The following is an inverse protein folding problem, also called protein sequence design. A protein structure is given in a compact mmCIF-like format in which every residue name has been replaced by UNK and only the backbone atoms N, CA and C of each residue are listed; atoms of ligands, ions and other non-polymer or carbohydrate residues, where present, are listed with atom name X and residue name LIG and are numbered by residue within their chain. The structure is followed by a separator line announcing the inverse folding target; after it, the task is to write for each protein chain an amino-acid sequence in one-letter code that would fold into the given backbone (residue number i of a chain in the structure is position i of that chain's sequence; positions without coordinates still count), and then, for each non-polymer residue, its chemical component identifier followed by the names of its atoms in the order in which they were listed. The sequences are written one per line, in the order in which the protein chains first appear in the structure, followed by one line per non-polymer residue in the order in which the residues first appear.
data_IF_117298577839
#
_entry.id   IF_117298577839
#
_cell.length_a   1.000
_cell.length_b   1.000
_cell.length_c   1.000
_cell.angle_alpha   90.00
_cell.angle_beta   90.00
_cell.angle_gamma   90.00
#
_symmetry.space_group_name_H-M   'P 1'
#
loop_
_entity.id
_entity.type
_entity.pdbx_description
1 polymer ?
#
# COMPACT_ATOMS: atom_id res chain seq x y z
N UNK A 1 -16.95 -18.08 -2.11
CA UNK A 1 -15.84 -18.80 -1.96
C UNK A 1 -15.68 -19.31 -0.06
N UNK A 2 -16.02 -18.41 0.57
CA UNK A 2 -16.18 -18.30 2.01
C UNK A 2 -16.74 -18.97 2.86
N UNK A 3 -18.67 -19.39 2.28
CA UNK A 3 -19.32 -20.03 2.47
C UNK A 3 -18.81 -21.32 3.29
N UNK A 4 -17.59 -21.97 2.69
CA UNK A 4 -17.28 -23.29 3.41
C UNK A 4 -16.29 -23.50 4.55
N UNK A 5 -15.33 -22.24 4.50
CA UNK A 5 -14.43 -22.75 5.20
C UNK A 5 -14.97 -23.21 7.03
N UNK A 6 -13.93 -23.55 7.79
CA UNK A 6 -14.06 -23.65 9.12
C UNK A 6 -13.35 -22.30 9.98
N UNK A 7 -14.27 -22.12 11.37
CA UNK A 7 -13.95 -21.33 12.46
C UNK A 7 -12.32 -20.93 12.26
N UNK A 8 -11.55 -22.39 12.73
CA UNK A 8 -10.10 -22.44 12.62
C UNK A 8 -9.69 -22.02 11.40
N UNK A 9 -9.73 -22.58 10.18
CA UNK A 9 -9.05 -21.78 8.77
C UNK A 9 -9.21 -19.94 9.02
N UNK A 10 -10.57 -19.67 8.79
CA UNK A 10 -10.93 -18.28 8.88
C UNK A 10 -9.63 -17.82 9.98
N UNK A 11 -9.79 -17.96 11.57
CA UNK A 11 -8.65 -17.55 11.99
C UNK A 11 -7.02 -17.70 11.92
N UNK A 12 -6.68 -18.63 11.08
CA UNK A 12 -5.24 -18.56 10.39
C UNK A 12 -5.66 -17.72 9.16
N UNK A 13 -6.18 -17.32 8.55
CA UNK A 13 -6.79 -16.73 7.38
C UNK A 13 -6.24 -15.17 7.75
N UNK A 14 -6.95 -14.79 8.87
CA UNK A 14 -6.88 -13.82 9.20
C UNK A 14 -5.47 -13.42 9.98
N UNK A 15 -5.00 -14.46 10.91
CA UNK A 15 -3.61 -14.09 11.09
C UNK A 15 -2.78 -14.05 10.06
N UNK A 16 -2.34 -14.81 8.72
CA UNK A 16 -1.92 -14.50 8.20
C UNK A 16 -1.99 -13.25 6.95
N UNK A 17 -3.11 -12.51 6.99
CA UNK A 17 -3.32 -10.88 6.54
C UNK A 17 -2.85 -10.10 7.79
N UNK A 18 -2.77 -10.65 8.86
CA UNK A 18 -2.54 -9.49 9.70
C UNK A 18 -0.75 -9.58 9.82
N UNK A 19 -0.30 -10.52 9.52
CA UNK A 19 1.19 -10.59 9.55
C UNK A 19 1.88 -10.08 8.68
N UNK A 20 1.37 -10.56 7.55
CA UNK A 20 1.69 -9.87 6.05
C UNK A 20 1.08 -8.73 5.24
N UNK A 21 -0.28 -8.78 5.85
CA UNK A 21 -0.60 -7.57 5.04
C UNK A 21 -0.47 -5.92 5.50
N UNK A 22 -0.93 -5.24 4.64
CA UNK A 22 -0.49 -3.78 5.43
C UNK A 22 -1.11 -2.75 5.95
N UNK A 23 -0.97 -2.21 7.12
CA UNK A 23 -1.54 -1.04 7.98
C UNK A 23 -2.22 -0.15 7.41
N UNK A 24 -3.51 0.29 7.06
CA UNK A 24 -4.67 1.13 6.77
C UNK A 24 -4.00 2.41 7.52
N UNK A 25 -3.73 2.26 9.22
CA UNK A 25 -3.30 3.66 9.86
C UNK A 25 -1.72 3.51 9.26
N UNK A 26 -0.89 3.04 9.02
CA UNK A 26 0.74 3.23 9.02
C UNK A 26 0.32 3.91 7.46
N UNK A 27 0.02 3.46 6.59
CA UNK A 27 0.04 4.15 5.16
C UNK A 27 -0.46 5.56 5.29
N UNK A 28 -1.44 5.63 6.29
CA UNK A 28 -2.31 7.32 6.28
C UNK A 28 -1.77 7.93 6.88
N UNK A 29 -0.65 7.38 8.19
CA UNK A 29 0.41 8.44 9.32
C UNK A 29 1.45 8.86 7.84
N UNK A 30 2.38 7.50 7.09
CA UNK A 30 2.98 8.11 6.03
C UNK A 30 2.79 8.77 5.18
N UNK A 31 2.11 9.33 4.53
CA UNK A 31 1.03 9.69 3.50
C UNK A 31 0.78 11.31 4.31
N UNK A 32 0.72 11.90 5.19
CA UNK A 32 0.57 12.90 5.91
C UNK A 32 1.61 13.14 6.62
N UNK A 33 2.12 12.68 7.68
CA UNK A 33 3.72 13.19 8.11
C UNK A 33 3.94 13.78 7.02
N UNK A 34 4.21 12.70 6.01
CA UNK A 34 6.06 12.38 4.76
C UNK A 34 5.29 13.02 3.58
N UNK A 35 4.32 14.05 3.92
CA UNK A 35 3.38 14.48 2.71
C UNK A 35 3.69 14.88 1.28
N UNK A 36 4.84 14.84 0.77
CA UNK A 36 5.91 14.64 -0.45
C UNK A 36 6.65 13.85 -0.92
N UNK A 37 6.98 13.04 0.04
CA UNK A 37 8.62 11.99 -0.31
C UNK A 37 8.29 10.45 -0.79
N UNK A 38 6.78 10.31 -1.07
CA UNK A 38 6.27 8.99 -1.34
C UNK A 38 6.64 7.72 -0.95
N UNK A 39 7.04 8.06 0.47
CA UNK A 39 7.40 6.54 1.68
C UNK A 39 5.92 5.56 1.79
N UNK A 40 5.09 6.53 1.91
CA UNK A 40 3.68 5.89 1.77
C UNK A 40 3.58 4.76 0.73
N UNK A 41 3.78 5.27 -0.85
CA UNK A 41 4.25 4.18 -1.63
C UNK A 41 4.79 3.62 -1.80
N UNK A 42 6.43 3.62 -1.05
CA UNK A 42 7.09 2.91 -0.86
C UNK A 42 6.48 1.35 0.27
N UNK A 43 5.77 1.59 1.31
CA UNK A 43 5.25 1.04 2.35
C UNK A 43 4.50 0.14 1.71
N UNK A 44 3.24 0.83 0.39
CA UNK A 44 2.55 -0.02 -0.26
C UNK A 44 2.83 -0.90 -1.84
N UNK A 45 4.26 -1.46 -1.52
CA UNK A 45 5.19 -1.87 -2.52
C UNK A 45 5.26 -0.97 -3.71
N UNK A 46 4.83 0.08 -3.80
CA UNK A 46 4.32 0.85 -5.32
C UNK A 46 5.86 1.61 -5.24
N UNK A 47 6.99 0.63 -5.48
CA UNK A 47 8.58 1.12 -5.65
C UNK A 47 8.48 2.38 -6.72
N UNK A 48 7.92 2.10 -7.94
CA UNK A 48 8.34 2.99 -9.38
C UNK A 48 7.77 4.28 -8.48
N UNK A 49 6.32 4.30 -8.13
CA UNK A 49 5.50 5.82 -7.89
C UNK A 49 6.43 6.52 -6.49
N UNK A 50 7.22 5.54 -5.75
CA UNK A 50 7.83 6.01 -4.31
C UNK A 50 8.88 6.94 -5.00
N UNK A 51 9.43 6.00 -5.83
CA UNK A 51 10.79 7.02 -6.08
C UNK A 51 10.83 8.34 -7.11
N UNK A 52 9.54 8.15 -7.48
CA UNK A 52 9.09 9.08 -9.04
C UNK A 52 8.98 10.22 -7.77
N UNK A 53 8.17 10.30 -7.12
CA UNK A 53 7.49 11.30 -6.20
C UNK A 53 8.46 11.79 -5.29
N UNK A 54 9.74 10.96 -4.73
CA UNK A 54 11.12 11.30 -4.21
C UNK A 54 12.01 12.22 -4.99
N UNK A 55 11.79 11.83 -6.28
CA UNK A 55 12.75 12.50 -7.23
C UNK A 55 12.22 13.78 -7.68
N UNK A 56 10.86 13.75 -7.78
CA UNK A 56 10.20 15.40 -8.39
C UNK A 56 10.28 16.07 -6.96
N UNK A 57 10.40 15.99 -5.61
CA UNK A 57 10.40 16.22 -4.61
C UNK A 57 11.98 16.83 -4.12
N UNK A 58 13.04 16.12 -4.65
CA UNK A 58 14.11 16.38 -4.54
C UNK A 58 14.90 17.80 -5.54
N UNK A 59 14.27 17.22 -6.85
CA UNK A 59 13.91 18.38 -8.18
C UNK A 59 13.78 19.89 -8.03
N UNK A 60 12.34 19.51 -7.27
CA UNK A 60 11.56 20.19 -7.00
C UNK A 60 12.09 21.33 -5.52
N UNK A 61 12.47 21.06 -4.48
CA UNK A 61 12.92 21.84 -3.88
C UNK A 61 14.58 22.31 -3.93
N UNK A 62 15.29 21.50 -5.18
CA UNK A 62 16.96 21.65 -5.65
C UNK A 62 16.60 22.99 -6.58
N UNK A 63 15.60 23.13 -7.45
CA UNK A 63 14.93 23.96 -8.15
C UNK A 63 14.20 25.47 -7.60
N UNK A 64 13.93 25.11 -6.21
CA UNK A 64 13.12 26.35 -5.68
C UNK A 64 13.64 27.51 -5.70
N UNK A 65 14.93 27.56 -5.91
CA UNK A 65 15.28 29.10 -5.94
C UNK A 65 15.46 29.94 -7.04
N UNK A 66 14.68 29.07 -8.04
CA UNK A 66 14.88 29.85 -9.22
C UNK A 66 13.52 29.80 -9.97
N UNK A 67 12.61 29.45 -9.27
CA UNK A 67 10.96 29.41 -8.79
C UNK A 67 10.80 28.24 -9.72
N UNK A 68 11.35 27.85 -10.29
CA UNK A 68 11.13 26.31 -11.84
C UNK A 68 10.36 25.07 -10.77
N UNK A 69 11.15 25.01 -9.27
CA UNK A 69 11.34 23.89 -8.49
C UNK A 69 9.67 23.75 -7.91
N UNK A 70 8.59 25.26 -7.87
CA UNK A 70 7.18 24.74 -7.71
C UNK A 70 6.44 24.27 -8.63
N UNK A 71 7.38 24.43 -10.19
CA UNK A 71 5.76 23.30 -10.79
C UNK A 71 6.44 21.82 -10.53
N UNK A 72 7.34 21.56 -10.10
CA UNK A 72 7.44 19.87 -9.91
C UNK A 72 6.91 19.64 -8.10
N UNK A 73 6.78 20.99 -7.24
CA UNK A 73 6.17 20.72 -5.93
C UNK A 73 4.56 20.27 -5.87
N UNK A 74 4.32 21.35 -7.03
CA UNK A 74 2.84 21.39 -7.41
C UNK A 74 2.10 19.90 -7.73
N UNK A 75 3.01 19.90 -8.70
CA UNK A 75 2.79 17.89 -9.12
C UNK A 75 2.78 17.17 -7.89
N UNK A 76 3.57 17.10 -7.30
CA UNK A 76 3.80 16.08 -5.78
C UNK A 76 2.68 16.24 -4.69
N UNK A 77 2.68 17.51 -5.02
CA UNK A 77 1.04 18.15 -3.68
C UNK A 77 -0.22 17.58 -4.43
N UNK A 78 -0.77 17.95 -5.72
CA UNK A 78 -1.72 17.38 -6.26
C UNK A 78 -1.30 15.68 -6.50
N UNK A 79 -0.40 15.08 -6.64
CA UNK A 79 -0.34 13.02 -6.52
C UNK A 79 -0.49 13.06 -5.08
N UNK A 80 0.25 14.21 -4.10
CA UNK A 80 -0.56 13.20 -2.77
C UNK A 80 -2.28 13.75 -1.89
N UNK A 81 -2.90 14.69 -2.34
CA UNK A 81 -4.09 14.73 -2.58
C UNK A 81 -5.16 13.14 -3.33
N UNK A 82 -4.61 13.06 -4.87
CA UNK A 82 -5.24 11.83 -5.35
C UNK A 82 -5.00 10.68 -4.23
N UNK A 83 -3.48 10.75 -3.97
CA UNK A 83 -3.33 9.42 -2.92
C UNK A 83 -4.03 9.31 -1.81
N UNK A 84 -4.70 10.80 -1.36
CA UNK A 84 -5.36 10.02 0.12
C UNK A 84 -6.74 9.16 -0.07
N UNK A 85 -6.99 9.21 -1.35
CA UNK A 85 -8.18 8.01 -2.12
C UNK A 85 -7.93 6.39 -2.38
N UNK A 86 -6.42 6.89 -2.71
CA UNK A 86 -6.11 5.40 -3.62
C UNK A 86 -5.30 4.74 -2.72
N UNK A 87 -4.81 5.37 -1.37
CA UNK A 87 -4.38 4.44 -0.51
C UNK A 87 -5.28 3.71 -0.28
N UNK A 88 -6.60 3.82 0.36
CA UNK A 88 -7.29 2.97 0.92
C UNK A 88 -7.56 1.84 -0.12
N UNK A 89 -7.50 1.91 -1.66
CA UNK A 89 -7.64 1.28 -2.47
C UNK A 89 -6.73 0.29 -2.40
N UNK A 90 -5.17 0.97 -2.40
CA UNK A 90 -3.93 0.04 -2.74
C UNK A 90 -3.91 -0.97 -1.33
N UNK A 91 -4.03 -0.52 0.43
CA UNK A 91 -3.89 -1.55 0.94
C UNK A 91 -5.00 -2.64 1.04
N UNK A 92 -6.51 -1.80 0.38
CA UNK A 92 -7.29 -3.35 0.35
C UNK A 92 -6.51 -4.43 -0.45
N UNK A 93 -6.13 -3.73 -1.14
CA UNK A 93 -5.82 -4.96 -2.71
C UNK A 93 -5.03 -5.67 -2.06
N UNK A 94 -4.02 -5.53 -1.63
CA UNK A 94 -2.42 -5.94 -0.82
C UNK A 94 -3.30 -7.13 0.00
N UNK A 95 -4.54 -6.59 0.91
CA UNK A 95 -4.66 -7.58 2.02
C UNK A 95 -5.51 -8.42 1.87
N UNK A 96 -6.52 -8.49 0.31
CA UNK A 96 -7.48 -9.28 -0.19
C UNK A 96 -6.46 -10.52 -0.89
N UNK A 97 -5.10 -10.02 -1.47
CA UNK A 97 -4.78 -10.83 -2.31
C UNK A 97 -4.07 -11.54 -1.43
N UNK A 98 -3.39 -11.69 -0.40
CA UNK A 98 -3.21 -12.36 0.52
C UNK A 98 -3.86 -13.06 1.21
N UNK A 99 -4.87 -12.82 1.37
CA UNK A 99 -6.59 -13.60 2.37
C UNK A 99 -6.66 -14.72 1.13
N UNK A 100 -6.91 -14.45 -0.47
CA UNK A 100 -6.78 -15.45 -1.56
C UNK A 100 -5.61 -16.44 -1.30
N UNK A 101 -4.40 -15.52 -1.25
CA UNK A 101 -3.47 -16.81 -1.48
C UNK A 101 -3.67 -17.65 0.11
N UNK A 102 -3.80 -17.06 0.75
CA UNK A 102 -3.84 -17.93 2.43
C UNK A 102 -5.17 -18.70 2.42
N UNK A 103 -6.12 -18.61 1.43
CA UNK A 103 -7.35 -19.46 1.61
C UNK A 103 -7.38 -20.59 0.30
N UNK A 104 -6.43 -20.37 -1.22
CA UNK A 104 -6.25 -21.31 -1.36
C UNK A 104 -5.06 -22.70 -1.35
N UNK A 105 -3.93 -21.95 -0.37
CA UNK A 105 -3.16 -22.83 0.52
C UNK A 105 -4.08 -23.48 1.45
N UNK A 106 -4.77 -23.35 2.20
CA UNK A 106 -5.34 -23.96 3.22
C UNK A 106 -6.35 -25.15 2.17
N UNK A 107 -7.41 -24.64 1.22
CA UNK A 107 -8.02 -25.66 0.51
C UNK A 107 -7.18 -26.50 0.12
N UNK A 108 -5.74 -25.93 -0.81
CA UNK A 108 -4.99 -27.12 -1.74
C UNK A 108 -4.57 -28.26 -0.38
N UNK A 109 -4.33 -28.27 1.02
CA UNK A 109 -3.98 -28.53 1.67
C UNK A 109 -4.85 -29.94 2.61
N UNK A 110 -6.20 -29.26 2.56
CA UNK A 110 -7.14 -30.30 2.83
C UNK A 110 -7.43 -31.38 1.99
N UNK A 111 -7.41 -31.05 0.40
CA UNK A 111 -7.72 -31.95 -0.54
C UNK A 111 -6.20 -33.10 -0.34
N UNK A 112 -5.20 -32.73 0.13
CA UNK A 112 -3.94 -33.89 0.17
C UNK A 112 -4.57 -34.49 1.77
N UNK A 113 -5.19 -34.25 2.18
CA UNK A 113 -5.28 -35.10 3.41
C UNK A 113 -6.49 -36.31 3.22
N UNK A 114 -7.14 -36.19 2.44
CA UNK A 114 -8.39 -37.51 1.74
C UNK A 114 -7.53 -38.43 0.66
#
# INVERSE_FOLDING_TARGET
MQQNLSPEEITAINSEVQTRGKSMLVAYLLLIVLWGFGIHRLYLDDKRGGFTMLGLAIAGWATSWILIGFIFLAIVWVWNVIDLFTTYGKVNAINNAIREEATARIVANRKLEY
#
